data_IF_849714545242
#
_entry.id   IF_849714545242
#
_cell.length_a   1.000
_cell.length_b   1.000
_cell.length_c   1.000
_cell.angle_alpha   90.00
_cell.angle_beta   90.00
_cell.angle_gamma   90.00
#
_symmetry.space_group_name_H-M   'P 1'
#
loop_
_entity.id
_entity.type
_entity.pdbx_description
1 polymer ?
#
# COMPACT_ATOMS: atom_id res chain seq x y z
N UNK A 1 -26.42 -19.06 33.86
CA UNK A 1 -24.82 -18.86 33.49
C UNK A 1 -24.62 -18.23 31.75
N UNK A 2 -25.77 -18.32 31.02
CA UNK A 2 -25.06 -17.96 29.65
C UNK A 2 -24.86 -16.51 29.11
N UNK A 3 -25.29 -15.49 30.48
CA UNK A 3 -24.88 -13.95 30.04
C UNK A 3 -24.13 -13.78 30.50
N UNK A 4 -23.09 -14.58 31.53
CA UNK A 4 -21.03 -13.77 31.10
C UNK A 4 -20.39 -14.25 30.63
N UNK A 5 -20.52 -15.12 29.89
CA UNK A 5 -19.88 -16.11 28.80
C UNK A 5 -20.01 -14.96 27.87
N UNK A 6 -21.19 -14.06 27.40
CA UNK A 6 -21.14 -13.34 26.18
C UNK A 6 -20.47 -11.74 26.72
N UNK A 7 -20.51 -11.51 27.70
CA UNK A 7 -19.57 -10.23 27.90
C UNK A 7 -17.83 -10.69 28.08
N UNK A 8 -17.58 -11.64 28.34
CA UNK A 8 -16.06 -12.04 28.05
C UNK A 8 -15.63 -12.10 26.76
N UNK A 9 -16.87 -12.75 26.21
CA UNK A 9 -16.26 -12.71 24.35
C UNK A 9 -16.29 -11.63 23.62
N UNK A 10 -16.56 -10.56 24.27
CA UNK A 10 -17.29 -9.06 23.54
C UNK A 10 -15.91 -7.91 23.84
N UNK A 11 -15.26 -8.47 25.19
CA UNK A 11 -14.05 -7.80 25.30
C UNK A 11 -12.71 -8.15 24.92
N UNK A 12 -12.41 -8.66 23.99
CA UNK A 12 -11.59 -9.86 23.30
C UNK A 12 -11.27 -9.07 21.82
N UNK A 13 -12.06 -8.21 21.40
CA UNK A 13 -11.70 -8.31 20.10
C UNK A 13 -11.43 -6.43 19.60
N UNK A 14 -11.16 -6.06 20.66
CA UNK A 14 -9.87 -4.86 20.73
C UNK A 14 -8.43 -4.84 20.96
N UNK A 15 -7.79 -5.89 19.83
CA UNK A 15 -6.54 -6.04 19.52
C UNK A 15 -6.05 -5.38 18.34
N UNK A 16 -6.12 -4.34 17.85
CA UNK A 16 -4.80 -3.73 17.26
C UNK A 16 -5.00 -4.20 15.45
N UNK A 17 -5.70 -3.47 14.75
CA UNK A 17 -5.00 -3.60 13.38
C UNK A 17 -4.43 -2.09 13.16
N UNK A 18 -3.19 -1.98 13.77
CA UNK A 18 -2.56 -0.87 13.06
C UNK A 18 -1.81 -0.93 11.85
N UNK A 19 -3.43 -0.64 11.15
CA UNK A 19 -3.02 -0.93 9.75
C UNK A 19 -2.23 0.70 8.98
N UNK A 20 -0.85 0.55 8.40
CA UNK A 20 0.23 1.50 8.31
C UNK A 20 -0.51 2.30 6.90
N UNK A 21 -0.79 3.88 7.03
CA UNK A 21 -1.07 4.15 6.16
C UNK A 21 -0.26 5.14 5.58
N UNK A 22 0.29 5.26 4.56
CA UNK A 22 1.29 6.27 4.29
C UNK A 22 0.23 7.91 4.41
N UNK A 23 0.83 8.63 5.19
CA UNK A 23 0.37 9.77 5.68
C UNK A 23 0.22 10.70 4.55
N UNK A 24 1.07 10.83 3.90
CA UNK A 24 1.01 11.60 2.47
C UNK A 24 0.04 11.31 1.27
N UNK A 25 -0.37 9.65 1.45
CA UNK A 25 -1.60 9.54 0.81
C UNK A 25 -2.44 8.43 1.77
N UNK A 26 -3.46 8.63 2.43
CA UNK A 26 -3.68 7.94 3.52
C UNK A 26 -4.91 7.10 2.58
N UNK A 27 -5.38 7.72 1.78
CA UNK A 27 -6.04 6.47 0.80
C UNK A 27 -5.56 5.79 -0.18
N UNK A 28 -4.05 5.92 -0.68
CA UNK A 28 -3.30 5.57 -1.68
C UNK A 28 -2.83 4.20 -1.55
N UNK A 29 -3.65 3.15 -2.23
CA UNK A 29 -3.22 1.84 -2.22
C UNK A 29 -3.27 1.51 -3.45
N UNK A 30 -2.81 -0.20 -3.86
CA UNK A 30 -2.60 -0.51 -4.77
C UNK A 30 -3.09 -1.95 -5.11
N UNK A 31 -4.36 -1.77 -5.88
CA UNK A 31 -5.60 -2.63 -5.69
C UNK A 31 -4.87 -3.62 -6.79
N UNK A 32 -5.26 -4.97 -6.60
CA UNK A 32 -4.97 -5.94 -7.11
C UNK A 32 -5.72 -6.81 -7.57
N UNK A 33 -6.58 -7.20 -8.80
CA UNK A 33 -7.68 -8.24 -9.43
C UNK A 33 -7.38 -9.22 -9.71
N UNK A 34 -7.76 -10.31 -9.55
CA UNK A 34 -7.53 -11.48 -9.85
C UNK A 34 -8.94 -11.87 -10.60
N UNK A 35 -9.34 -12.24 -11.81
CA UNK A 35 -10.31 -12.24 -12.47
C UNK A 35 -10.46 -13.95 -13.36
N UNK A 36 -10.94 -14.64 -12.68
CA UNK A 36 -11.23 -16.16 -13.73
C UNK A 36 -12.53 -15.43 -14.69
N UNK A 37 -11.74 -16.07 -16.10
CA UNK A 37 -12.25 -15.68 -17.32
C UNK A 37 -13.13 -16.81 -17.66
N UNK A 38 -12.24 -18.35 -17.47
CA UNK A 38 -12.91 -19.27 -18.01
C UNK A 38 -12.35 -20.49 -17.24
N UNK A 39 -12.51 -21.36 -17.09
CA UNK A 39 -12.54 -23.30 -16.68
C UNK A 39 -11.88 -23.78 -17.59
N UNK A 40 -10.58 -24.39 -16.89
CA UNK A 40 -10.31 -24.93 -18.13
C UNK A 40 -9.97 -26.68 -17.57
N UNK A 41 -9.87 -27.68 -18.16
CA UNK A 41 -9.61 -29.04 -17.92
C UNK A 41 -8.90 -29.19 -16.73
N UNK A 42 -8.13 -28.67 -16.46
CA UNK A 42 -7.14 -28.98 -15.75
C UNK A 42 -6.72 -28.03 -14.81
N UNK A 43 -7.81 -26.50 -14.53
CA UNK A 43 -7.78 -25.25 -13.63
C UNK A 43 -8.64 -23.91 -14.65
N UNK A 44 -8.15 -23.38 -14.72
CA UNK A 44 -8.61 -21.91 -15.05
C UNK A 44 -7.78 -21.00 -16.22
N UNK A 45 -8.24 -19.96 -16.58
CA UNK A 45 -7.33 -19.19 -17.23
C UNK A 45 -7.73 -17.62 -15.85
N UNK A 46 -6.77 -16.31 -15.82
CA UNK A 46 -7.34 -15.61 -14.91
C UNK A 46 -6.76 -14.76 -15.83
N UNK A 47 -7.35 -13.73 -15.31
CA UNK A 47 -6.56 -12.03 -15.69
C UNK A 47 -6.55 -11.62 -14.81
N UNK A 48 -4.94 -10.53 -14.41
CA UNK A 48 -4.59 -10.22 -13.39
C UNK A 48 -4.80 -8.81 -13.75
N UNK A 49 -4.80 -7.35 -12.92
CA UNK A 49 -4.96 -6.07 -12.89
C UNK A 49 -4.09 -5.56 -11.56
N UNK A 50 -3.79 -5.24 -12.20
CA UNK A 50 -2.87 -3.99 -11.00
C UNK A 50 -2.97 -2.86 -11.13
N UNK A 51 -3.84 -1.91 -10.25
CA UNK A 51 -4.26 -0.34 -10.09
C UNK A 51 -3.56 0.14 -8.94
N UNK A 52 -2.58 1.19 -9.52
CA UNK A 52 -1.74 1.84 -8.70
C UNK A 52 -2.97 2.94 -8.26
N UNK A 53 -3.47 3.44 -7.28
CA UNK A 53 -4.12 4.62 -6.96
C UNK A 53 -3.63 5.07 -6.15
N UNK A 54 -2.27 5.13 -5.87
CA UNK A 54 -1.28 6.41 -4.91
C UNK A 54 -1.60 7.65 -5.77
N UNK A 55 -1.64 8.66 -5.13
CA UNK A 55 -1.88 9.77 -6.01
C UNK A 55 -0.56 10.47 -6.30
N UNK A 56 0.45 10.00 -5.22
CA UNK A 56 1.79 11.02 -5.92
C UNK A 56 3.04 9.78 -5.87
N UNK A 57 2.92 8.80 -5.69
CA UNK A 57 3.67 7.70 -5.82
C UNK A 57 3.97 7.20 -6.88
N UNK A 58 4.83 6.66 -7.94
CA UNK A 58 5.11 5.96 -8.61
C UNK A 58 5.87 4.73 -8.79
N UNK A 59 5.48 3.91 -9.36
CA UNK A 59 6.69 2.66 -9.49
C UNK A 59 7.80 2.81 -10.64
N UNK A 60 8.58 3.32 -10.37
CA UNK A 60 9.54 3.37 -11.51
C UNK A 60 10.45 1.96 -11.46
N UNK A 61 11.44 2.22 -12.83
CA UNK A 61 12.27 1.21 -12.94
C UNK A 61 12.75 0.19 -11.56
N UNK A 62 13.59 -0.84 -11.83
CA UNK A 62 13.23 -1.51 -12.06
C UNK A 62 11.41 -2.20 -12.34
N UNK A 63 10.44 -1.70 -12.17
CA UNK A 63 9.52 -2.37 -12.18
C UNK A 63 8.94 -2.97 -10.75
N UNK A 64 7.63 -2.79 -10.97
CA UNK A 64 6.99 -4.35 -9.83
C UNK A 64 7.17 -5.75 -10.13
N UNK A 65 7.32 -6.38 -9.11
CA UNK A 65 7.31 -7.61 -8.87
C UNK A 65 6.75 -7.97 -7.82
N UNK A 66 5.45 -9.24 -8.70
CA UNK A 66 4.56 -9.68 -7.65
C UNK A 66 4.58 -11.21 -7.34
N UNK A 67 4.46 -11.62 -6.18
CA UNK A 67 4.71 -12.68 -6.24
C UNK A 67 3.17 -13.38 -4.82
N UNK A 68 2.88 -14.71 -4.96
CA UNK A 68 1.82 -15.39 -4.16
C UNK A 68 2.55 -17.07 -3.79
N UNK A 69 1.87 -17.36 -3.04
CA UNK A 69 2.08 -18.95 -2.88
C UNK A 69 0.63 -19.77 -3.24
N UNK A 70 1.04 -21.06 -3.82
CA UNK A 70 -0.15 -21.78 -4.52
C UNK A 70 -0.75 -22.25 -2.87
N UNK A 71 -1.77 -22.71 -3.08
CA UNK A 71 -2.47 -23.59 -2.26
C UNK A 71 -2.57 -24.49 -1.91
N UNK A 72 -2.12 -25.67 -3.10
CA UNK A 72 -2.10 -26.85 -3.20
C UNK A 72 -0.66 -26.90 -4.02
N UNK A 73 -0.50 -28.13 -5.02
CA UNK A 73 0.26 -28.32 -6.23
C UNK A 73 -0.17 -27.56 -7.45
N UNK A 74 -0.85 -26.25 -7.45
CA UNK A 74 -0.74 -25.74 -8.56
C UNK A 74 0.43 -25.37 -9.56
N UNK A 75 0.32 -25.06 -10.94
CA UNK A 75 1.30 -24.79 -11.56
C UNK A 75 1.45 -23.65 -12.82
N UNK A 76 1.79 -22.95 -13.07
CA UNK A 76 1.53 -21.98 -14.44
C UNK A 76 1.59 -22.61 -15.53
N UNK A 77 0.60 -22.91 -16.28
CA UNK A 77 0.92 -23.65 -17.63
C UNK A 77 1.84 -22.45 -18.47
N UNK A 78 0.74 -21.07 -18.95
CA UNK A 78 1.62 -20.30 -19.73
C UNK A 78 0.95 -18.75 -19.01
N UNK A 79 1.77 -17.93 -19.42
CA UNK A 79 1.18 -16.60 -19.41
C UNK A 79 1.79 -15.56 -20.60
N UNK A 80 0.86 -14.19 -20.49
CA UNK A 80 0.58 -13.72 -21.84
C UNK A 80 0.65 -12.38 -20.94
N UNK A 81 1.66 -11.41 -21.30
CA UNK A 81 2.01 -9.91 -21.00
C UNK A 81 2.76 -9.67 -19.56
N UNK A 82 2.92 -10.92 -18.94
CA UNK A 82 4.43 -10.83 -18.05
C UNK A 82 4.94 -12.52 -17.73
N UNK A 83 6.04 -12.75 -16.82
CA UNK A 83 6.88 -13.36 -16.79
C UNK A 83 7.10 -14.30 -15.61
N UNK A 84 7.05 -15.45 -15.52
CA UNK A 84 7.86 -15.31 -14.12
C UNK A 84 9.26 -15.78 -14.24
N UNK A 85 10.19 -15.38 -13.38
CA UNK A 85 11.37 -14.99 -13.12
C UNK A 85 12.02 -16.46 -13.16
N UNK A 86 11.23 -17.44 -11.87
CA UNK A 86 11.84 -18.76 -12.27
C UNK A 86 10.97 -19.71 -12.37
N UNK A 87 11.44 -20.88 -13.41
CA UNK A 87 10.70 -21.80 -13.56
C UNK A 87 10.48 -22.84 -12.35
N UNK A 88 11.34 -23.11 -11.68
CA UNK A 88 11.10 -23.76 -10.34
C UNK A 88 11.64 -25.55 -10.79
N UNK A 89 11.24 -26.22 -10.15
CA UNK A 89 11.15 -27.76 -10.69
C UNK A 89 10.18 -28.33 -11.47
N UNK A 90 10.29 -28.39 -12.58
CA UNK A 90 9.03 -29.23 -13.21
C UNK A 90 9.70 -30.70 -13.73
N UNK A 91 10.41 -31.55 -12.74
CA UNK A 91 10.94 -32.65 -13.21
C UNK A 91 9.87 -33.31 -13.50
N UNK A 92 8.49 -33.33 -12.98
CA UNK A 92 7.19 -34.01 -13.06
C UNK A 92 6.70 -34.52 -14.69
N UNK A 93 6.89 -33.14 -14.94
CA UNK A 93 6.44 -33.41 -16.44
C UNK A 93 6.84 -33.43 -17.50
N UNK A 94 7.16 -34.57 -18.07
CA UNK A 94 7.71 -35.18 -19.42
C UNK A 94 7.48 -34.73 -20.88
N UNK A 95 6.64 -34.22 -20.56
CA UNK A 95 6.09 -33.95 -22.35
C UNK A 95 5.70 -32.16 -22.43
N UNK A 96 4.50 -31.36 -21.97
CA UNK A 96 4.80 -30.73 -22.17
C UNK A 96 4.85 -29.53 -20.70
N UNK A 97 5.89 -29.17 -20.44
CA UNK A 97 6.85 -28.16 -19.75
C UNK A 97 5.64 -27.29 -18.85
N UNK A 98 5.35 -26.79 -18.05
CA UNK A 98 4.76 -25.66 -17.46
C UNK A 98 5.66 -24.06 -17.42
N UNK A 99 5.34 -23.21 -18.01
CA UNK A 99 5.87 -21.84 -17.52
C UNK A 99 6.65 -21.42 -16.38
N UNK A 100 5.93 -22.49 -15.05
CA UNK A 100 6.73 -22.64 -14.01
C UNK A 100 5.89 -23.30 -12.68
N UNK A 101 6.54 -24.45 -12.39
CA UNK A 101 6.71 -25.33 -11.56
C UNK A 101 6.79 -24.20 -10.17
N UNK A 102 7.19 -23.76 -9.83
CA UNK A 102 7.37 -22.84 -8.22
C UNK A 102 6.12 -22.67 -7.51
N UNK A 103 6.43 -23.29 -6.30
CA UNK A 103 5.16 -23.17 -5.28
C UNK A 103 4.77 -22.04 -4.34
N UNK A 104 6.26 -21.10 -5.33
CA UNK A 104 5.81 -19.25 -4.58
C UNK A 104 6.13 -18.38 -5.72
N UNK A 105 5.88 -18.68 -7.12
CA UNK A 105 6.75 -17.86 -7.81
C UNK A 105 6.31 -16.37 -7.86
N UNK A 106 7.66 -15.52 -8.41
CA UNK A 106 7.92 -14.46 -8.62
C UNK A 106 7.08 -13.40 -10.04
N UNK A 107 6.61 -12.97 -10.21
CA UNK A 107 6.46 -12.37 -11.95
C UNK A 107 6.62 -11.20 -12.04
N UNK A 108 7.35 -11.18 -13.10
CA UNK A 108 7.25 -9.50 -13.59
C UNK A 108 7.08 -9.24 -14.91
N UNK A 109 6.46 -7.59 -15.04
CA UNK A 109 5.98 -7.40 -16.32
C UNK A 109 6.98 -7.45 -17.54
N UNK A 110 6.52 -8.01 -18.65
CA UNK A 110 7.60 -7.60 -20.09
C UNK A 110 8.00 -6.44 -20.10
N UNK A 111 9.19 -5.87 -21.17
CA UNK A 111 9.68 -5.11 -21.47
C UNK A 111 8.56 -4.35 -22.51
N UNK A 112 8.60 -3.35 -22.66
CA UNK A 112 8.12 -2.65 -23.98
C UNK A 112 9.00 -2.95 -25.54
N UNK A 113 7.78 -3.83 -26.07
CA UNK A 113 8.48 -3.83 -27.40
C UNK A 113 8.57 -5.44 -27.30
N UNK A 114 8.93 -6.31 -26.42
CA UNK A 114 9.15 -7.69 -26.06
C UNK A 114 7.56 -8.50 -26.47
N UNK A 115 6.73 -8.15 -27.30
CA UNK A 115 5.78 -8.70 -26.78
C UNK A 115 5.13 -8.60 -28.04
N UNK A 116 5.12 -9.51 -28.97
CA UNK A 116 4.17 -9.92 -30.47
C UNK A 116 3.12 -9.32 -30.57
N UNK A 117 2.76 -9.03 -31.65
CA UNK A 117 1.36 -7.89 -32.41
C UNK A 117 0.10 -8.58 -32.11
N UNK A 118 0.13 -10.29 -31.89
CA UNK A 118 -0.96 -10.51 -31.37
C UNK A 118 -0.88 -11.16 -29.73
N UNK A 119 -0.65 -10.89 -29.33
CA UNK A 119 -0.47 -10.93 -27.84
C UNK A 119 -0.06 -9.56 -26.83
N UNK A 120 -0.90 -8.91 -27.83
CA UNK A 120 -0.93 -7.58 -27.07
C UNK A 120 -2.30 -7.72 -26.12
N UNK A 121 -2.20 -6.85 -24.96
CA UNK A 121 -2.92 -7.30 -23.75
C UNK A 121 -3.06 -6.01 -23.26
N UNK A 122 -4.12 -4.62 -23.18
CA UNK A 122 -4.06 -3.76 -22.54
C UNK A 122 -3.25 -3.18 -21.93
N UNK A 123 -2.44 -1.78 -21.63
CA UNK A 123 -1.54 -1.27 -20.72
C UNK A 123 -0.93 -2.45 -20.08
N UNK A 124 -0.66 -3.38 -20.97
CA UNK A 124 0.45 -4.13 -20.48
C UNK A 124 2.37 -4.12 -21.06
N UNK A 125 3.05 -4.37 -20.30
CA UNK A 125 4.26 -4.47 -20.96
C UNK A 125 5.42 -3.39 -20.69
N UNK A 126 4.68 -2.68 -20.16
CA UNK A 126 6.18 -1.34 -19.58
C UNK A 126 7.22 -1.23 -18.65
N UNK A 127 7.50 -2.68 -18.62
CA UNK A 127 8.42 -3.08 -17.85
C UNK A 127 8.82 -2.64 -16.21
N UNK A 128 7.36 -2.65 -15.96
CA UNK A 128 6.54 -3.39 -14.64
C UNK A 128 6.21 -1.81 -13.95
N UNK A 129 7.04 -0.40 -14.66
CA UNK A 129 6.50 0.95 -14.53
C UNK A 129 5.12 1.45 -14.24
N UNK A 130 4.61 1.56 -13.05
CA UNK A 130 3.38 1.98 -12.68
C UNK A 130 3.43 3.67 -12.88
N UNK A 131 2.49 4.74 -12.98
CA UNK A 131 2.14 5.47 -12.74
C UNK A 131 1.35 6.10 -11.56
N UNK A 132 1.44 7.42 -11.01
CA UNK A 132 1.06 7.82 -9.75
C UNK A 132 -0.85 8.00 -10.44
N UNK A 133 -1.41 7.65 -9.64
CA UNK A 133 -3.30 8.39 -9.40
C UNK A 133 -3.18 9.88 -9.99
N UNK A 134 -2.64 10.60 -9.59
CA UNK A 134 -2.24 11.91 -9.70
C UNK A 134 -1.89 12.51 -11.23
N UNK A 135 -1.37 11.23 -11.99
CA UNK A 135 -0.91 12.06 -13.29
C UNK A 135 -2.31 11.84 -14.24
N UNK A 136 -2.31 12.69 -15.17
CA UNK A 136 -3.87 13.02 -15.94
C UNK A 136 -3.19 11.79 -17.14
N UNK A 137 -2.37 10.89 -17.45
CA UNK A 137 -2.43 9.62 -17.75
C UNK A 137 -2.77 8.43 -16.96
N UNK A 138 -4.13 8.22 -17.05
CA UNK A 138 -4.83 6.95 -16.59
C UNK A 138 -4.20 5.46 -16.82
N UNK A 139 -3.99 5.51 -18.23
CA UNK A 139 -3.00 4.07 -18.80
C UNK A 139 -2.27 3.66 -18.25
N UNK A 140 -1.23 4.80 -17.75
CA UNK A 140 -0.25 4.51 -17.34
C UNK A 140 0.19 4.22 -15.71
N UNK A 141 -1.19 3.88 -14.80
CA UNK A 141 -1.14 3.86 -13.78
C UNK A 141 -1.63 1.98 -13.57
N UNK A 142 -2.24 1.29 -14.48
CA UNK A 142 -2.93 0.04 -15.10
C UNK A 142 -2.29 -0.31 -15.56
N UNK A 143 -2.07 -1.62 -14.85
CA UNK A 143 -1.25 -2.91 -15.88
C UNK A 143 -1.82 -4.33 -15.66
N UNK A 144 -1.61 -5.01 -16.70
CA UNK A 144 -3.03 -6.35 -16.80
C UNK A 144 -1.49 -7.87 -16.99
N UNK A 145 -2.06 -8.48 -16.72
CA UNK A 145 -1.52 -10.08 -17.56
C UNK A 145 -2.67 -10.86 -17.10
N UNK A 146 -2.01 -11.91 -17.99
CA UNK A 146 -3.04 -12.94 -18.00
C UNK A 146 -2.15 -14.67 -17.34
N UNK A 147 -2.76 -15.36 -17.26
CA UNK A 147 -2.01 -16.72 -16.76
C UNK A 147 -3.09 -17.55 -16.45
N UNK A 148 -2.57 -19.15 -17.11
CA UNK A 148 -2.74 -20.01 -17.11
C UNK A 148 -2.89 -21.03 -16.05
N UNK A 149 -3.52 -21.14 -15.15
CA UNK A 149 -3.38 -22.02 -14.25
C UNK A 149 -3.49 -23.30 -14.09
N UNK A 150 -2.70 -24.71 -13.98
CA UNK A 150 -2.94 -25.85 -13.72
C UNK A 150 -3.10 -26.10 -12.63
N UNK A 151 -3.50 -27.91 -12.33
CA UNK A 151 -3.37 -28.93 -11.31
C UNK A 151 -4.29 -27.42 -10.34
N UNK A 152 -5.45 -27.30 -10.43
CA UNK A 152 -6.41 -26.48 -10.09
C UNK A 152 -7.89 -26.77 -10.05
N UNK A 153 -8.86 -26.39 -8.86
CA UNK A 153 -10.22 -26.52 -8.88
C UNK A 153 -10.62 -25.81 -10.16
N UNK A 154 -11.27 -26.55 -10.48
CA UNK A 154 -12.15 -25.73 -12.08
C UNK A 154 -13.53 -25.73 -12.11
N UNK A 155 -14.00 -25.20 -10.60
CA UNK A 155 -15.25 -25.06 -10.13
C UNK A 155 -15.08 -23.75 -9.13
N UNK A 156 -15.88 -23.02 -8.99
CA UNK A 156 -15.64 -22.10 -7.72
C UNK A 156 -16.23 -22.33 -6.13
N UNK A 157 -16.39 -23.67 -6.50
CA UNK A 157 -16.97 -23.92 -4.96
C UNK A 157 -15.11 -25.13 -4.83
N UNK A 158 -14.64 -25.62 -5.82
CA UNK A 158 -13.25 -26.24 -5.58
C UNK A 158 -11.81 -25.33 -5.78
N UNK A 159 -12.16 -24.36 -6.49
CA UNK A 159 -11.05 -23.17 -6.37
C UNK A 159 -10.34 -23.04 -5.21
N UNK A 160 -9.26 -23.06 -4.51
CA UNK A 160 -8.35 -22.10 -3.65
C UNK A 160 -8.01 -21.30 -4.24
N UNK A 161 -8.01 -20.05 -3.22
CA UNK A 161 -7.59 -18.81 -3.46
C UNK A 161 -5.91 -18.35 -3.33
N UNK A 162 -5.22 -17.70 -4.08
CA UNK A 162 -3.50 -18.73 -3.81
C UNK A 162 -2.96 -17.33 -2.35
N UNK A 163 -2.60 -17.74 -1.69
CA UNK A 163 -2.26 -16.95 -0.25
C UNK A 163 -0.36 -16.34 0.00
N UNK A 164 -0.52 -15.65 0.40
CA UNK A 164 0.54 -14.96 0.89
C UNK A 164 1.30 -13.48 -0.62
N UNK A 165 0.47 -13.08 -0.52
CA UNK A 165 0.62 -12.14 -2.08
C UNK A 165 1.83 -11.06 -1.83
N UNK A 166 2.87 -10.76 -2.11
CA UNK A 166 3.19 -9.33 -2.00
C UNK A 166 3.55 -8.88 -3.66
N UNK A 167 3.85 -7.49 -3.39
CA UNK A 167 4.66 -6.63 -4.26
C UNK A 167 5.76 -6.29 -3.97
N UNK A 168 7.10 -6.27 -4.78
CA UNK A 168 8.02 -5.44 -4.33
C UNK A 168 7.67 -4.32 -5.61
N UNK A 169 8.62 -2.90 -5.38
CA UNK A 169 9.28 -1.94 -6.08
C UNK A 169 10.52 -1.68 -5.79
N UNK A 170 10.94 -0.03 -6.59
CA UNK A 170 11.76 -0.02 -5.97
C UNK A 170 11.82 0.89 -4.54
N UNK A 171 12.43 -0.10 -3.45
CA UNK A 171 11.98 0.26 -2.00
C UNK A 171 11.68 -1.08 -1.05
N UNK A 172 11.05 -0.85 0.40
CA UNK A 172 10.81 -1.48 1.09
C UNK A 172 9.77 -2.56 0.58
N UNK A 173 9.20 -2.59 -0.23
CA UNK A 173 8.43 -2.95 -0.82
C UNK A 173 6.77 -3.15 -0.13
N UNK A 174 5.72 -3.38 -0.51
CA UNK A 174 4.03 -3.13 -0.17
C UNK A 174 3.97 -4.45 0.83
N UNK A 175 2.74 -4.19 1.46
CA UNK A 175 2.46 -5.18 2.51
C UNK A 175 0.88 -5.51 2.36
N UNK A 176 0.45 -6.76 1.72
CA UNK A 176 -0.53 -7.03 1.27
C UNK A 176 -1.76 -7.04 2.55
N UNK A 177 -3.30 -6.88 2.51
CA UNK A 177 -4.44 -7.50 2.77
C UNK A 177 -4.53 -8.55 2.01
N UNK A 178 -5.48 -9.38 2.96
CA UNK A 178 -6.09 -10.72 2.73
C UNK A 178 -6.82 -10.77 1.53
N UNK A 179 -6.91 -11.71 0.85
CA UNK A 179 -7.99 -11.71 -0.37
C UNK A 179 -9.24 -11.79 0.01
N UNK A 180 -9.99 -11.10 -1.01
CA UNK A 180 -11.15 -10.59 -0.54
C UNK A 180 -12.35 -11.37 -1.75
N UNK A 181 -13.39 -12.01 -1.92
CA UNK A 181 -13.89 -12.32 -2.94
C UNK A 181 -14.65 -11.22 -3.23
N UNK A 182 -15.06 -10.83 -4.30
CA UNK A 182 -15.39 -9.36 -4.47
C UNK A 182 -16.61 -9.64 -5.63
N UNK A 183 -17.49 -8.80 -6.07
CA UNK A 183 -18.97 -9.09 -6.87
C UNK A 183 -17.99 -8.78 -8.55
N UNK A 184 -18.27 -10.10 -9.42
CA UNK A 184 -17.29 -10.13 -10.39
C UNK A 184 -17.40 -8.87 -11.65
N UNK A 185 -16.22 -9.08 -12.50
CA UNK A 185 -15.31 -7.84 -12.85
C UNK A 185 -16.62 -7.60 -14.43
N UNK A 186 -17.12 -6.83 -15.44
CA UNK A 186 -17.60 -6.69 -16.62
C UNK A 186 -16.43 -6.57 -17.85
N UNK A 187 -15.81 -6.93 -18.61
CA UNK A 187 -15.66 -6.76 -19.51
C UNK A 187 -16.54 -6.10 -21.20
N UNK A 188 -16.26 -5.61 -21.70
CA UNK A 188 -16.87 -5.00 -22.88
C UNK A 188 -15.93 -5.39 -23.88
N UNK A 189 -16.39 -6.16 -24.99
CA UNK A 189 -15.62 -6.18 -26.33
C UNK A 189 -15.31 -4.89 -27.01
N UNK A 190 -14.33 -5.07 -27.60
CA UNK A 190 -13.38 -3.94 -28.07
C UNK A 190 -14.56 -2.95 -29.17
N UNK A 191 -16.07 -3.77 -29.74
CA UNK A 191 -16.73 -3.22 -30.41
C UNK A 191 -17.57 -2.44 -29.31
N UNK A 192 -17.79 -2.36 -27.88
CA UNK A 192 -18.49 -2.46 -27.14
C UNK A 192 -20.15 -3.42 -27.34
N UNK A 193 -20.07 -3.85 -27.95
CA UNK A 193 -21.39 -4.80 -28.14
C UNK A 193 -21.93 -5.88 -26.96
N UNK A 194 -20.72 -6.75 -26.87
CA UNK A 194 -20.75 -8.04 -26.02
C UNK A 194 -20.12 -7.62 -24.74
N UNK A 195 -21.16 -7.70 -23.56
CA UNK A 195 -20.52 -8.22 -22.28
C UNK A 195 -20.33 -9.48 -21.88
N UNK A 196 -18.91 -9.71 -21.17
CA UNK A 196 -18.34 -10.36 -20.55
C UNK A 196 -18.57 -10.46 -19.24
N UNK A 197 -18.44 -11.54 -18.62
CA UNK A 197 -18.68 -11.66 -16.69
C UNK A 197 -17.48 -12.06 -16.26
N UNK A 198 -16.46 -11.71 -15.84
CA UNK A 198 -15.82 -12.94 -14.86
C UNK A 198 -16.40 -13.66 -14.13
N UNK A 199 -15.92 -15.39 -13.64
CA UNK A 199 -16.56 -16.19 -13.88
C UNK A 199 -16.39 -16.09 -11.98
N UNK A 200 -15.54 -15.43 -11.35
CA UNK A 200 -15.64 -15.51 -10.15
C UNK A 200 -14.34 -13.80 -10.05
N UNK A 201 -14.35 -13.10 -8.80
CA UNK A 201 -13.13 -12.27 -8.78
C UNK A 201 -12.88 -12.27 -7.26
N UNK A 202 -11.36 -12.29 -7.47
CA UNK A 202 -11.00 -12.04 -6.18
C UNK A 202 -9.89 -10.23 -5.97
N UNK A 203 -10.21 -9.90 -5.18
CA UNK A 203 -9.60 -8.63 -4.50
C UNK A 203 -8.70 -8.57 -3.59
N UNK A 204 -7.49 -7.91 -3.62
CA UNK A 204 -7.04 -7.61 -2.78
C UNK A 204 -6.17 -6.09 -2.53
N UNK A 205 -5.69 -5.66 -1.56
CA UNK A 205 -5.92 -4.10 -1.65
C UNK A 205 -3.79 -4.66 -0.56
N UNK A 206 -2.94 -3.75 -1.68
CA UNK A 206 -1.95 -3.80 -0.84
C UNK A 206 -1.86 -1.86 -0.33
N UNK A 207 -1.53 -2.02 0.83
CA UNK A 207 -0.52 -0.91 1.20
C UNK A 207 0.88 -0.50 1.27
N UNK A 208 1.22 0.77 0.84
CA UNK A 208 2.89 0.20 0.90
C UNK A 208 3.25 0.89 2.32
N UNK A 209 4.27 -0.26 2.86
CA UNK A 209 4.98 -0.56 3.85
C UNK A 209 5.45 0.92 4.62
N UNK A 210 4.74 1.20 5.07
CA UNK A 210 5.66 2.66 5.59
C UNK A 210 6.40 2.28 6.80
N UNK A 211 8.03 3.14 6.61
CA UNK A 211 8.92 2.83 7.77
C UNK A 211 8.02 3.13 9.00
N UNK A 212 7.57 2.16 9.84
CA UNK A 212 6.98 2.35 11.43
C UNK A 212 7.71 3.28 12.01
N UNK A 213 9.17 2.82 11.93
CA UNK A 213 10.04 3.12 12.72
C UNK A 213 11.27 4.35 12.14
N UNK A 214 11.17 4.69 10.76
CA UNK A 214 11.91 5.65 10.43
C UNK A 214 11.61 6.66 8.92
N UNK A 215 11.69 7.56 8.61
CA UNK A 215 11.35 8.62 7.17
C UNK A 215 12.37 9.02 6.96
N UNK A 216 12.23 9.31 5.71
CA UNK A 216 12.95 9.61 4.67
C UNK A 216 13.02 11.08 4.04
N UNK A 217 14.27 11.69 3.98
CA UNK A 217 14.25 13.23 3.19
C UNK A 217 15.12 12.94 2.31
N UNK A 218 14.77 13.80 1.12
CA UNK A 218 15.66 14.22 0.35
C UNK A 218 16.39 15.64 0.00
N UNK A 219 17.44 16.06 -0.01
CA UNK A 219 17.95 17.50 -0.09
C UNK A 219 18.65 17.60 -1.32
N UNK A 220 18.57 18.49 -1.74
CA UNK A 220 19.19 19.13 -3.09
C UNK A 220 19.83 20.16 -3.23
N UNK A 221 21.16 20.47 -2.72
CA UNK A 221 21.56 22.04 -3.37
C UNK A 221 22.10 22.38 -4.36
N UNK A 222 21.65 23.33 -5.37
CA UNK A 222 21.86 23.95 -7.03
C UNK A 222 22.53 24.89 -6.36
N UNK A 223 23.63 25.21 -7.37
CA UNK A 223 24.48 26.48 -7.89
C UNK A 223 23.72 27.23 -9.22
N UNK A 224 23.12 28.37 -8.68
CA UNK A 224 22.57 29.11 -9.67
C UNK A 224 23.86 30.10 -9.86
N UNK A 225 24.58 30.57 -8.99
CA UNK A 225 25.64 30.78 -9.31
C UNK A 225 26.88 30.99 -10.89
N UNK A 226 26.92 31.21 -11.67
CA UNK A 226 27.40 30.65 -13.14
C UNK A 226 28.73 31.17 -12.81
N UNK A 227 29.52 31.86 -12.09
CA UNK A 227 30.88 32.70 -11.95
C UNK A 227 31.66 32.47 -10.24
N UNK A 228 30.89 31.00 -9.64
CA UNK A 228 31.70 31.16 -8.63
C UNK A 228 31.19 29.75 -8.28
N UNK A 229 32.56 29.12 -7.48
CA UNK A 229 32.07 27.42 -7.19
C UNK A 229 32.79 27.34 -5.70
N UNK A 230 31.60 26.45 -5.31
CA UNK A 230 32.25 26.36 -3.69
C UNK A 230 33.00 24.82 -3.81
N UNK A 231 34.55 25.42 -2.93
CA UNK A 231 35.06 24.16 -2.35
C UNK A 231 34.45 24.64 -0.66
N UNK A 232 34.60 23.26 -0.28
CA UNK A 232 33.99 22.70 1.18
C UNK A 232 33.35 23.21 1.32
N UNK A 233 31.75 23.31 0.64
CA UNK A 233 30.87 23.77 1.43
C UNK A 233 30.06 23.25 2.49
N UNK A 234 29.29 23.79 3.04
CA UNK A 234 28.38 23.68 4.14
C UNK A 234 27.18 23.66 4.16
N UNK A 235 26.13 23.16 4.62
CA UNK A 235 24.94 23.51 5.07
C UNK A 235 24.62 23.26 6.05
N UNK A 236 24.02 24.12 7.30
CA UNK A 236 23.60 23.71 8.54
C UNK A 236 21.94 24.33 8.66
N UNK A 237 21.44 23.00 9.20
CA UNK A 237 20.10 22.73 9.04
C UNK A 237 19.85 22.72 10.70
N UNK A 238 18.56 23.35 11.10
CA UNK A 238 17.90 23.04 11.96
C UNK A 238 16.26 22.44 11.92
N UNK A 239 16.70 21.33 12.89
CA UNK A 239 15.75 20.25 12.90
C UNK A 239 14.73 19.71 14.32
N UNK A 240 14.12 19.79 15.14
CA UNK A 240 14.03 19.37 15.90
C UNK A 240 14.37 17.71 16.07
N UNK A 241 14.24 16.55 15.01
CA UNK A 241 14.51 15.32 14.69
C UNK A 241 16.29 14.68 14.58
N UNK A 242 16.67 15.93 14.61
CA UNK A 242 18.01 16.01 14.21
C UNK A 242 19.22 15.37 15.00
N UNK A 243 18.49 15.10 15.96
CA UNK A 243 19.22 14.34 16.36
C UNK A 243 19.21 12.92 16.67
N UNK A 244 18.48 12.21 15.98
CA UNK A 244 17.90 10.92 15.52
C UNK A 244 17.98 10.38 14.31
N UNK A 245 19.08 11.07 13.56
CA UNK A 245 19.48 10.67 12.38
C UNK A 245 20.08 9.36 12.53
N UNK A 246 19.71 8.79 11.80
CA UNK A 246 20.15 6.98 11.63
C UNK A 246 21.03 6.95 10.23
N UNK A 247 20.78 7.63 9.02
CA UNK A 247 21.82 7.81 8.00
C UNK A 247 21.83 8.98 7.01
N UNK A 248 23.01 8.67 6.21
CA UNK A 248 22.80 10.23 5.90
C UNK A 248 24.26 9.66 4.31
N UNK A 249 22.93 9.96 3.12
CA UNK A 249 23.99 9.54 2.22
C UNK A 249 24.91 10.43 1.34
N UNK A 250 25.85 9.95 0.80
CA UNK A 250 26.69 10.82 0.10
C UNK A 250 27.07 12.28 0.35
N UNK A 251 26.38 12.79 1.81
CA UNK A 251 26.65 14.15 2.59
C UNK A 251 27.30 13.38 4.12
N UNK A 252 28.45 14.36 3.81
CA UNK A 252 28.75 13.98 5.82
C UNK A 252 28.15 15.08 6.82
N UNK A 253 27.72 14.24 7.86
CA UNK A 253 26.85 15.26 8.70
C UNK A 253 27.58 14.81 10.07
N UNK A 254 27.47 16.30 10.84
CA UNK A 254 27.48 16.55 12.10
C UNK A 254 26.93 16.87 13.18
N UNK A 255 26.33 16.29 14.33
CA UNK A 255 25.34 17.20 15.19
C UNK A 255 26.26 18.53 15.70
N UNK A 256 25.88 19.89 16.26
CA UNK A 256 26.56 21.04 16.94
C UNK A 256 25.30 20.95 18.02
N UNK A 257 25.96 20.56 19.37
CA UNK A 257 25.08 20.52 20.54
C UNK A 257 25.41 21.66 20.94
N UNK A 258 24.44 23.30 20.57
CA UNK A 258 24.45 24.71 21.40
C UNK A 258 23.44 24.57 22.35
N UNK A 259 23.69 24.87 23.45
CA UNK A 259 23.12 25.20 24.64
C UNK A 259 22.18 24.62 25.49
N UNK A 260 21.76 23.22 25.28
CA UNK A 260 21.27 22.28 25.49
C UNK A 260 19.78 21.79 24.46
N UNK A 261 19.89 22.20 23.45
CA UNK A 261 19.62 21.67 22.17
C UNK A 261 20.04 20.89 20.96
N UNK A 262 20.06 19.63 20.80
CA UNK A 262 20.90 19.02 19.72
C UNK A 262 19.40 19.16 18.59
N UNK A 263 19.24 20.09 18.12
CA UNK A 263 18.64 20.49 16.75
C UNK A 263 19.18 20.81 16.04
N UNK A 264 20.43 21.28 15.80
CA UNK A 264 21.21 21.69 14.23
C UNK A 264 22.03 20.84 14.47
N UNK A 265 22.50 20.46 13.16
CA UNK A 265 23.11 19.57 12.45
C UNK A 265 23.98 20.22 11.01
N UNK A 266 24.94 20.25 11.19
CA UNK A 266 26.15 20.55 9.81
C UNK A 266 26.19 19.22 8.66
N UNK A 267 26.19 19.42 7.57
CA UNK A 267 26.31 18.55 6.72
C UNK A 267 26.76 19.45 5.67
N UNK A 268 27.77 18.30 5.07
CA UNK A 268 29.08 19.19 3.79
C UNK A 268 29.38 17.63 3.26
N UNK A 269 30.25 18.16 2.23
CA UNK A 269 30.94 17.31 0.94
C UNK A 269 31.73 15.93 1.45
N UNK A 270 31.68 15.37 0.96
CA UNK A 270 32.46 14.15 1.03
C UNK A 270 33.53 14.23 0.34
N UNK A 271 35.44 13.96 1.24
CA UNK A 271 36.23 14.05 0.51
C UNK A 271 35.80 13.51 -0.73
N UNK A 272 36.92 14.03 -1.79
CA UNK A 272 37.24 13.17 -3.23
C UNK A 272 35.74 13.04 -4.04
N UNK A 273 34.27 13.26 -3.55
CA UNK A 273 33.36 12.96 -4.10
C UNK A 273 32.64 14.12 -4.46
N UNK A 274 32.15 15.29 -3.48
CA UNK A 274 31.41 16.15 -3.74
C UNK A 274 31.75 17.39 -2.93
N UNK A 275 32.89 17.63 -2.68
CA UNK A 275 33.45 18.53 -1.81
C UNK A 275 33.35 19.97 -2.91
N UNK A 276 33.44 19.77 -4.04
CA UNK A 276 33.19 20.82 -4.65
C UNK A 276 31.50 21.04 -5.52
N UNK A 277 31.08 21.91 -5.43
CA UNK A 277 30.43 22.37 -5.94
C UNK A 277 30.36 23.28 -7.09
N UNK A 278 30.13 23.21 -8.44
CA UNK A 278 30.43 23.82 -9.30
C UNK A 278 29.56 24.65 -9.60
N UNK A 279 29.62 25.77 -10.96
CA UNK A 279 28.75 26.49 -11.72
C UNK A 279 27.93 26.07 -12.08
N UNK A 280 26.70 26.22 -12.21
CA UNK A 280 25.76 24.92 -12.39
C UNK A 280 25.29 23.90 -12.05
N UNK A 281 26.25 23.42 -11.15
CA UNK A 281 26.27 21.76 -10.23
C UNK A 281 25.08 21.66 -9.71
N UNK A 282 24.82 20.57 -8.99
CA UNK A 282 23.51 20.08 -8.11
C UNK A 282 24.75 19.03 -7.43
N UNK A 283 24.04 18.88 -6.21
CA UNK A 283 24.82 18.28 -4.59
C UNK A 283 23.32 17.56 -4.05
N UNK A 284 23.03 16.23 -3.83
CA UNK A 284 21.79 15.34 -3.59
C UNK A 284 22.44 14.30 -2.54
N UNK A 285 21.61 14.47 -1.26
CA UNK A 285 21.86 13.60 -0.10
C UNK A 285 20.58 13.24 0.21
N UNK A 286 20.46 12.25 0.63
CA UNK A 286 19.46 11.15 1.12
C UNK A 286 19.47 11.38 2.49
N UNK A 287 18.37 11.12 3.17
CA UNK A 287 18.89 11.05 4.96
C UNK A 287 17.37 10.51 5.16
N UNK A 288 18.11 9.21 6.61
CA UNK A 288 16.95 8.48 7.04
C UNK A 288 17.05 8.78 8.82
N UNK A 289 16.07 9.04 9.28
CA UNK A 289 15.47 9.58 10.72
C UNK A 289 14.99 8.51 11.55
N UNK A 290 15.36 8.23 13.04
CA UNK A 290 14.37 7.60 13.59
C UNK A 290 12.54 8.44 13.69
N UNK A 291 11.85 7.42 13.52
CA UNK A 291 10.39 8.23 13.76
C UNK A 291 10.05 8.07 15.35
N UNK A 292 9.61 9.09 15.96
CA UNK A 292 9.56 8.80 17.12
C UNK A 292 7.90 9.15 17.25
N UNK A 293 7.18 8.46 17.15
CA UNK A 293 5.43 8.44 17.56
C UNK A 293 5.27 9.42 18.44
N UNK A 294 5.55 10.17 19.37
CA UNK A 294 5.05 11.36 19.79
C UNK A 294 5.23 12.51 19.37
N UNK A 295 6.63 12.87 18.66
CA UNK A 295 7.57 13.92 18.14
C UNK A 295 6.69 14.49 16.76
N UNK A 296 7.19 13.02 16.13
CA UNK A 296 6.93 13.23 14.70
C UNK A 296 5.39 13.26 14.49
N UNK A 297 5.19 14.65 13.67
CA UNK A 297 4.08 15.13 12.81
C UNK A 297 4.08 15.80 11.67
N UNK A 298 2.78 16.11 10.95
CA UNK A 298 3.16 16.15 9.30
C UNK A 298 2.05 17.75 9.80
N UNK A 299 1.83 17.92 10.35
CA UNK A 299 0.91 19.54 10.76
C UNK A 299 2.21 21.14 10.76
N UNK A 300 1.77 21.67 10.19
CA UNK A 300 2.44 23.15 10.15
C UNK A 300 3.27 22.56 9.51
N UNK A 301 4.19 21.99 8.55
CA UNK A 301 5.38 22.09 7.94
C UNK A 301 6.25 21.29 8.91
N UNK A 302 5.92 20.44 10.06
CA UNK A 302 6.84 20.25 11.25
C UNK A 302 8.09 19.10 10.11
N UNK A 303 8.22 18.61 9.28
CA UNK A 303 9.08 17.86 8.92
C UNK A 303 9.86 18.82 7.89
N UNK A 304 9.88 20.34 7.90
CA UNK A 304 10.57 20.83 7.04
C UNK A 304 11.49 21.53 8.05
N UNK A 305 12.64 22.12 7.84
CA UNK A 305 13.35 22.85 8.58
C UNK A 305 13.21 24.43 8.89
N UNK A 306 13.59 24.54 10.48
CA UNK A 306 12.94 25.76 11.13
C UNK A 306 14.38 26.94 10.51
N UNK A 307 15.50 26.52 10.21
CA UNK A 307 16.42 27.50 9.54
C UNK A 307 17.63 26.56 8.62
N UNK A 308 17.91 27.47 7.81
CA UNK A 308 18.97 26.87 6.70
C UNK A 308 19.94 27.73 6.41
N UNK A 309 21.27 27.67 6.66
CA UNK A 309 22.54 27.95 6.29
C UNK A 309 23.29 27.63 5.48
N UNK A 310 23.82 28.32 4.60
CA UNK A 310 24.16 27.51 3.41
C UNK A 310 26.05 28.49 3.31
N UNK A 311 26.73 28.10 3.42
CA UNK A 311 27.88 28.64 3.53
C UNK A 311 28.49 29.57 4.75
N UNK A 312 27.31 29.92 5.73
CA UNK A 312 27.30 30.71 6.55
C UNK A 312 26.15 31.76 6.33
N UNK A 313 25.35 32.07 5.02
CA UNK A 313 24.51 32.82 4.74
C UNK A 313 23.09 31.84 5.05
N UNK A 314 21.73 33.24 5.57
CA UNK A 314 20.79 32.36 6.27
C UNK A 314 20.15 32.62 4.98
N UNK A 315 19.58 31.08 4.54
CA UNK A 315 18.30 30.90 3.24
C UNK A 315 17.26 31.13 4.25
N UNK A 316 16.66 32.09 2.78
CA UNK A 316 15.06 32.35 2.83
C UNK A 316 14.21 31.21 2.72
N UNK A 317 13.45 30.91 3.88
CA UNK A 317 12.70 30.06 4.25
C UNK A 317 11.10 30.47 3.68
N UNK A 318 10.28 29.44 3.20
CA UNK A 318 8.97 30.18 2.61
C UNK A 318 7.73 29.57 4.53
N UNK A 319 7.08 30.81 4.49
CA UNK A 319 6.57 31.04 6.16
C UNK A 319 5.75 29.73 5.96
N UNK A 320 5.76 29.10 7.78
CA UNK A 320 5.03 27.76 8.05
C UNK A 320 3.70 27.53 6.94
N UNK A 321 2.71 28.35 6.97
CA UNK A 321 1.37 28.12 6.41
C UNK A 321 1.73 27.80 4.96
N UNK A 322 2.59 28.25 4.19
CA UNK A 322 2.82 28.04 2.97
C UNK A 322 3.54 26.67 2.08
N UNK A 323 3.81 25.90 3.65
CA UNK A 323 4.64 24.68 3.47
C UNK A 323 3.06 23.89 2.87
N UNK A 324 3.31 22.42 1.91
CA UNK A 324 2.46 21.86 1.68
C UNK A 324 1.99 20.85 3.05
N UNK A 325 0.60 21.29 3.38
CA UNK A 325 -0.39 20.08 4.85
C UNK A 325 -0.82 19.35 3.77
N UNK A 326 -1.52 18.36 4.48
CA UNK A 326 -1.96 17.41 4.11
C UNK A 326 -3.10 17.38 3.68
N UNK A 327 -4.26 17.04 3.35
CA UNK A 327 -5.36 17.25 2.98
C UNK A 327 -6.19 16.45 4.79
N UNK A 328 -6.59 17.19 5.38
CA UNK A 328 -7.25 16.49 6.43
C UNK A 328 -8.09 15.13 6.25
N UNK A 329 -7.88 14.15 6.87
CA UNK A 329 -8.83 13.08 6.88
C UNK A 329 -9.85 13.45 6.95
N UNK A 330 -11.26 13.05 6.19
CA UNK A 330 -12.40 12.81 7.21
C UNK A 330 -12.81 12.74 8.37
N UNK A 331 -12.85 13.45 9.14
CA UNK A 331 -12.70 12.60 10.95
C UNK A 331 -13.46 11.42 10.93
N UNK A 332 -12.73 10.34 11.96
CA UNK A 332 -13.48 9.25 12.30
C UNK A 332 -15.10 9.76 12.86
N UNK A 333 -16.13 8.87 12.50
CA UNK A 333 -17.34 8.61 13.48
C UNK A 333 -17.25 9.91 14.70
N UNK A 334 -16.98 10.78 15.12
CA UNK A 334 -17.14 10.86 16.58
C UNK A 334 -17.68 9.84 17.43
N UNK A 335 -16.90 9.35 18.67
CA UNK A 335 -17.77 8.16 19.67
C UNK A 335 -18.86 8.71 19.80
N UNK A 336 -19.60 10.09 19.78
CA UNK A 336 -21.01 10.40 20.38
C UNK A 336 -21.64 10.04 19.23
N UNK A 337 -21.53 9.49 18.42
CA UNK A 337 -22.71 9.17 17.51
C UNK A 337 -22.60 7.07 17.40
N UNK A 338 -22.05 6.62 17.77
CA UNK A 338 -21.45 5.29 18.31
C UNK A 338 -22.39 4.87 20.02
N UNK A 339 -21.98 6.13 20.88
CA UNK A 339 -22.46 6.23 21.96
C UNK A 339 -24.25 6.10 21.69
N UNK A 340 -24.71 6.91 20.76
CA UNK A 340 -26.14 6.97 20.15
C UNK A 340 -26.97 5.92 19.77
N UNK A 341 -25.91 5.21 19.19
CA UNK A 341 -26.49 3.83 18.69
C UNK A 341 -26.74 2.64 19.72
N UNK A 342 -25.13 2.64 20.56
CA UNK A 342 -25.45 1.95 21.50
C UNK A 342 -26.62 2.12 22.86
N UNK A 343 -27.35 3.46 22.71
CA UNK A 343 -27.85 3.59 24.01
C UNK A 343 -29.53 3.56 22.51
N UNK A 344 -29.83 3.88 21.90
CA UNK A 344 -30.42 3.58 21.19
C UNK A 344 -31.45 1.63 20.96
N UNK A 345 -30.05 0.86 20.78
CA UNK A 345 -29.89 -1.02 21.23
C UNK A 345 -30.46 -0.93 22.03
N UNK A 346 -30.10 -0.50 23.56
CA UNK A 346 -30.16 -0.57 24.56
C UNK A 346 -31.93 -0.51 25.62
N UNK A 347 -32.38 0.76 24.54
CA UNK A 347 -33.75 1.11 24.83
C UNK A 347 -34.38 0.25 23.74
N UNK A 348 -34.47 -0.41 23.23
CA UNK A 348 -34.99 -1.58 21.93
C UNK A 348 -34.94 -2.66 22.90
N UNK A 349 -34.04 -3.04 23.54
CA UNK A 349 -33.70 -4.37 24.58
C UNK A 349 -34.90 -4.06 26.03
N UNK A 350 -34.62 -2.90 26.37
CA UNK A 350 -35.83 -2.78 27.65
C UNK A 350 -37.22 -2.76 27.21
N UNK A 351 -37.47 -1.98 25.70
CA UNK A 351 -38.86 -2.27 25.42
C UNK A 351 -39.26 -4.04 25.62
N UNK A 352 -38.39 -4.39 24.55
CA UNK A 352 -38.98 -5.48 24.53
C UNK A 352 -39.52 -6.57 25.70
N UNK A 353 -38.17 -6.55 26.83
CA UNK A 353 -38.24 -7.18 27.99
C UNK A 353 -39.76 -6.44 28.90
N UNK A 354 -39.80 -5.21 28.82
CA UNK A 354 -41.19 -5.07 29.17
C UNK A 354 -42.27 -5.64 28.64
N UNK A 355 -42.21 -5.39 27.09
CA UNK A 355 -43.57 -6.27 27.09
C UNK A 355 -43.74 -7.68 26.91
N UNK A 356 -42.62 -8.21 27.48
CA UNK A 356 -42.41 -9.63 27.55
C UNK A 356 -42.82 -10.26 29.24
N UNK A 357 -42.42 -8.90 30.18
CA UNK A 357 -43.17 -9.09 31.29
C UNK A 357 -44.74 -9.29 31.36
N UNK A 358 -45.04 -8.03 30.63
CA UNK A 358 -46.27 -7.61 30.37
C UNK A 358 -47.86 -9.09 30.28
N UNK A 359 -46.99 -9.61 28.94
CA UNK A 359 -47.16 -10.87 28.51
C UNK A 359 -47.44 -11.79 29.62
N UNK A 360 -46.38 -12.17 30.23
CA UNK A 360 -46.44 -13.19 31.45
C UNK A 360 -47.76 -13.08 32.15
N UNK A 361 -48.24 -11.41 32.25
CA UNK A 361 -48.75 -11.15 33.27
C UNK A 361 -50.37 -11.29 33.23
N UNK A 362 -50.61 -11.35 31.54
CA UNK A 362 -51.99 -11.53 30.87
C UNK A 362 -52.29 -13.31 31.13
N UNK A 363 -51.04 -14.13 31.08
CA UNK A 363 -51.10 -15.61 30.87
C UNK A 363 -51.67 -16.03 31.87
N UNK A 364 -51.20 -15.25 33.43
CA UNK A 364 -51.49 -15.61 34.47
C UNK A 364 -53.46 -15.36 35.09
N UNK A 365 -53.93 -14.45 34.17
CA UNK A 365 -55.19 -13.94 34.69
C UNK A 365 -56.09 -14.48 34.25
N UNK A 366 -55.90 -15.64 33.28
CA UNK A 366 -57.01 -16.36 32.73
C UNK A 366 -56.39 -18.07 33.33
N UNK A 367 -57.01 -18.20 34.64
CA UNK A 367 -57.19 -19.52 35.41
C UNK A 367 -58.34 -20.64 34.07
N UNK A 368 -58.24 -21.89 35.10
CA UNK A 368 -59.23 -22.84 33.96
C UNK A 368 -60.72 -22.28 34.66
N UNK A 369 -61.52 -22.24 33.34
CA UNK A 369 -63.30 -22.31 33.31
C UNK A 369 -63.22 -23.91 33.50
N UNK A 370 -64.10 -24.11 34.23
CA UNK A 370 -64.42 -25.71 34.70
C UNK A 370 -65.63 -26.41 34.14
N UNK A 371 -65.46 -27.21 33.06
CA UNK A 371 -66.70 -28.29 32.89
C UNK A 371 -67.91 -27.88 33.32
N UNK A 372 -69.25 -27.31 32.90
CA UNK A 372 -70.72 -28.08 32.92
C UNK A 372 -71.46 -27.34 31.68
#
# INVERSE_FOLDING_TARGET
MHFQRFILLFSFTMMSSLTAYDLLDPNGSINIIWDIMSWKPDGYLATVRISNLQMYRQIRSPGWTIGWTWANKEVIWSMVGAQAIDRGDCSNFKTNIPHSCETSPAIVDLLPGSVPQNQQLPNCCKGGVLGSWGQRDKAATVSWFQVSVGHSGTSRKTVKVPKGFYLLGPGAGYACSSAVVVPPSVFLSADGRRKTRAMSELGFTLSHVNYKKHWRVKISITNFNYWLNYSHWNLVVQHPNLNNVTLVYNFTYKLLPYHSTSDTGVFYGVKEGNELLMEAGNVQSEMIFGKDEKEFTLDQGWVFPRKVYFNGDECLMPPPNSYPFLPKSPNPIHPSLFAAALLLILLAFCSFWCNSKIESQKTQRKGPQLLR
#
